data_IF_858723862758
#
_entry.id   IF_858723862758
#
_cell.length_a   1.000
_cell.length_b   1.000
_cell.length_c   1.000
_cell.angle_alpha   90.00
_cell.angle_beta   90.00
_cell.angle_gamma   90.00
#
_symmetry.space_group_name_H-M   'P 1'
#
loop_
_entity.id
_entity.type
_entity.pdbx_description
1 polymer ?
#
# COMPACT_ATOMS: atom_id res chain seq x y z
N UNK A 1 -1.99 2.57 12.28
CA UNK A 1 -1.48 1.97 13.65
C UNK A 1 -2.21 0.19 13.95
N UNK A 2 -3.75 0.35 13.74
CA UNK A 2 -4.78 -0.73 14.19
C UNK A 2 -4.25 -2.42 13.23
N UNK A 3 -4.25 -1.63 11.72
CA UNK A 3 -3.82 -2.84 10.84
C UNK A 3 -2.67 -3.21 11.06
N UNK A 4 -1.26 -2.67 11.70
CA UNK A 4 -0.07 -3.59 11.79
C UNK A 4 -0.47 -4.37 13.57
N UNK A 5 -0.89 -3.60 14.22
CA UNK A 5 -1.44 -4.57 15.06
C UNK A 5 -1.97 -6.17 14.93
N UNK A 6 -3.26 -6.03 13.99
CA UNK A 6 -3.23 -7.05 13.35
C UNK A 6 -2.66 -7.69 12.52
N UNK A 7 -1.63 -7.55 12.02
CA UNK A 7 -0.59 -7.97 11.36
C UNK A 7 0.47 -8.77 12.48
N UNK A 8 1.01 -8.09 13.47
CA UNK A 8 2.00 -8.40 14.54
C UNK A 8 0.91 -9.74 15.45
N UNK A 9 -0.51 -9.70 15.35
CA UNK A 9 -1.18 -10.45 16.11
C UNK A 9 -1.29 -12.16 14.98
N UNK A 10 -1.20 -12.31 13.71
CA UNK A 10 -1.32 -12.79 13.46
C UNK A 10 -0.18 -13.56 13.46
N UNK A 11 1.40 -12.69 13.17
CA UNK A 11 2.73 -13.57 13.25
C UNK A 11 2.92 -14.34 14.68
N UNK A 12 2.45 -13.28 15.81
CA UNK A 12 2.22 -13.60 17.04
C UNK A 12 1.79 -15.07 17.19
N UNK A 13 0.49 -15.50 16.79
CA UNK A 13 -0.43 -16.29 17.17
C UNK A 13 -0.10 -17.76 15.53
N UNK A 14 0.76 -17.12 14.70
CA UNK A 14 1.41 -18.02 13.66
C UNK A 14 -0.32 -18.72 13.01
N UNK A 15 -1.18 -17.22 12.95
CA UNK A 15 -2.55 -17.81 11.77
C UNK A 15 -1.85 -17.59 10.55
N UNK A 16 -2.84 -18.91 9.89
CA UNK A 16 -2.50 -18.66 8.50
C UNK A 16 -3.39 -17.16 7.73
N UNK A 17 -2.67 -16.17 7.27
CA UNK A 17 -3.30 -14.90 6.66
C UNK A 17 -4.66 -15.39 6.03
N UNK A 18 -4.77 -16.47 5.30
CA UNK A 18 -6.05 -16.67 4.46
C UNK A 18 -6.73 -17.51 5.35
N UNK A 19 -7.00 -17.84 6.83
CA UNK A 19 -7.66 -18.28 7.85
C UNK A 19 -7.76 -17.64 8.82
N UNK A 20 -7.73 -16.46 8.83
CA UNK A 20 -7.78 -15.25 10.11
C UNK A 20 -8.88 -15.93 11.42
N UNK A 21 -9.03 -16.08 12.31
CA UNK A 21 -10.01 -16.19 13.25
C UNK A 21 -10.86 -14.98 13.50
N UNK A 22 -11.80 -14.36 13.15
CA UNK A 22 -11.96 -13.07 13.34
C UNK A 22 -12.59 -12.33 14.89
N UNK A 23 -13.18 -13.75 15.41
CA UNK A 23 -13.83 -13.60 16.76
C UNK A 23 -12.54 -13.78 17.74
N UNK A 24 -11.43 -14.44 17.64
CA UNK A 24 -10.10 -14.48 18.51
C UNK A 24 -9.09 -12.96 17.77
N UNK A 25 -9.03 -12.47 16.49
CA UNK A 25 -8.68 -11.49 16.32
C UNK A 25 -9.26 -10.15 17.18
N UNK A 26 -10.65 -10.26 17.30
CA UNK A 26 -11.21 -8.76 17.80
C UNK A 26 -11.47 -8.81 19.48
N UNK A 27 -11.34 -10.39 19.77
CA UNK A 27 -11.30 -10.29 21.23
C UNK A 27 -9.84 -10.01 22.21
N UNK A 28 -8.93 -10.44 21.52
CA UNK A 28 -7.53 -9.71 21.68
C UNK A 28 -7.15 -8.50 21.68
N UNK A 29 -7.88 -8.09 20.44
CA UNK A 29 -7.44 -6.53 20.53
C UNK A 29 -8.22 -5.52 20.75
N UNK A 30 -9.54 -5.32 21.30
CA UNK A 30 -10.60 -4.77 21.63
C UNK A 30 -10.05 -4.05 22.89
N UNK A 31 -8.89 -4.95 23.72
CA UNK A 31 -8.45 -4.31 24.93
C UNK A 31 -7.05 -2.80 24.36
N UNK A 32 -7.07 -2.48 23.45
CA UNK A 32 -6.52 -1.58 22.47
C UNK A 32 -6.89 -0.87 21.48
N UNK A 33 -8.20 -1.22 20.89
CA UNK A 33 -8.93 -0.53 19.87
C UNK A 33 -10.74 -0.72 19.84
N UNK A 34 -11.70 -0.16 19.97
CA UNK A 34 -13.19 -0.12 19.25
C UNK A 34 -12.94 -0.98 18.69
N UNK A 35 -13.96 -1.99 18.82
CA UNK A 35 -14.59 -3.18 18.06
C UNK A 35 -15.01 -3.43 16.98
N UNK A 36 -15.19 -1.62 16.93
CA UNK A 36 -15.66 -1.44 15.05
C UNK A 36 -14.11 -0.61 14.67
N UNK A 37 -13.46 -0.26 15.12
CA UNK A 37 -12.07 0.10 14.41
C UNK A 37 -11.28 -0.93 14.27
N UNK A 38 -11.40 -2.62 14.62
CA UNK A 38 -10.97 -3.79 14.33
C UNK A 38 -11.47 -4.21 13.19
N UNK A 39 -13.05 -4.07 13.15
CA UNK A 39 -13.69 -4.72 11.73
C UNK A 39 -13.41 -3.30 10.64
N UNK A 40 -13.18 -2.32 11.11
CA UNK A 40 -12.76 -1.14 10.18
C UNK A 40 -11.70 -1.56 9.12
N UNK A 41 -10.45 -1.83 9.97
CA UNK A 41 -9.35 -1.95 9.82
C UNK A 41 -9.36 -3.45 8.96
N UNK A 42 -9.50 -3.78 9.49
CA UNK A 42 -9.62 -5.42 8.86
C UNK A 42 -10.22 -5.37 7.66
N UNK A 43 -11.18 -5.05 7.27
CA UNK A 43 -12.13 -4.60 6.03
C UNK A 43 -11.36 -3.62 4.68
N UNK A 44 -10.24 -3.23 5.48
CA UNK A 44 -9.54 -2.65 4.25
C UNK A 44 -8.62 -3.14 4.27
N UNK A 45 -7.90 -4.51 4.41
CA UNK A 45 -6.90 -5.27 4.40
C UNK A 45 -7.18 -6.76 3.66
N UNK A 46 -8.46 -7.45 3.82
CA UNK A 46 -9.07 -7.85 4.09
C UNK A 46 -10.65 -8.43 2.27
N UNK A 47 -10.21 -9.33 2.36
CA UNK A 47 -11.80 -9.95 1.39
C UNK A 47 -12.72 -10.18 2.37
N UNK A 48 -13.36 -9.33 3.72
CA UNK A 48 -14.12 -9.99 4.44
C UNK A 48 -15.56 -9.64 4.26
N UNK A 49 -16.26 -10.26 4.00
CA UNK A 49 -17.86 -10.36 4.39
C UNK A 49 -18.24 -9.97 5.35
N UNK A 50 -19.02 -9.55 6.34
CA UNK A 50 -19.30 -9.29 7.63
C UNK A 50 -20.43 -10.54 8.47
N UNK A 51 -19.86 -11.18 7.85
CA UNK A 51 -20.66 -13.14 8.23
C UNK A 51 -20.12 -14.33 8.48
N UNK A 52 -18.87 -13.99 8.26
CA UNK A 52 -17.68 -14.84 8.29
C UNK A 52 -17.11 -15.05 9.25
N UNK A 53 -16.53 -16.65 10.10
CA UNK A 53 -16.06 -16.50 11.13
C UNK A 53 -14.40 -16.61 10.68
N UNK A 54 -14.33 -16.53 9.56
CA UNK A 54 -12.72 -16.47 9.17
C UNK A 54 -12.53 -15.49 7.88
N UNK A 55 -11.22 -14.58 7.97
CA UNK A 55 -11.47 -13.78 7.39
C UNK A 55 -9.60 -14.03 6.44
N UNK A 56 -9.80 -13.82 5.27
CA UNK A 56 -8.42 -13.97 4.21
C UNK A 56 -7.86 -12.86 3.79
N UNK A 57 -6.48 -12.09 4.17
CA UNK A 57 -6.06 -10.44 3.94
C UNK A 57 -5.88 -10.53 2.76
N UNK A 58 -5.45 -9.75 2.19
CA UNK A 58 -5.14 -9.62 0.61
C UNK A 58 -4.24 -8.72 0.74
N UNK A 59 -3.09 -9.38 0.32
CA UNK A 59 -1.34 -9.02 0.14
C UNK A 59 -0.94 -7.94 -0.02
N UNK A 60 -1.43 -7.44 -1.34
CA UNK A 60 -1.58 -6.41 -1.81
C UNK A 60 -1.82 -5.00 -0.79
N UNK A 61 -3.12 -5.41 -0.11
CA UNK A 61 -3.70 -4.35 0.74
C UNK A 61 -2.30 -4.60 1.92
N UNK A 62 -2.02 -4.85 2.95
CA UNK A 62 -1.55 -5.32 3.48
C UNK A 62 -0.19 -5.02 3.40
N UNK A 63 0.59 -5.38 2.54
CA UNK A 63 1.97 -4.64 1.94
C UNK A 63 2.10 -3.11 1.99
N UNK A 64 0.97 -2.65 1.23
CA UNK A 64 0.77 -0.98 1.25
C UNK A 64 0.72 -0.62 2.91
N UNK A 65 0.15 -1.24 3.68
CA UNK A 65 -0.30 -0.49 5.06
C UNK A 65 1.10 -1.04 5.47
N UNK A 66 1.90 -2.13 5.82
CA UNK A 66 3.18 -2.23 6.43
C UNK A 66 4.36 -0.62 5.50
N UNK A 67 3.74 -0.60 4.29
CA UNK A 67 5.03 0.68 3.59
C UNK A 67 4.75 1.41 3.95
N UNK A 68 3.36 1.87 4.28
CA UNK A 68 2.95 3.51 4.90
C UNK A 68 3.20 3.86 6.01
N UNK A 69 3.36 2.83 6.82
CA UNK A 69 3.50 2.64 8.34
C UNK A 69 5.12 2.74 8.17
N UNK A 70 5.89 1.81 8.21
CA UNK A 70 7.77 2.04 7.43
C UNK A 70 7.84 3.48 7.25
N UNK A 71 7.45 3.99 6.36
CA UNK A 71 7.69 5.38 5.71
C UNK A 71 7.38 6.24 6.64
N UNK A 72 6.05 6.38 7.13
CA UNK A 72 5.38 7.69 7.75
C UNK A 72 6.65 8.47 8.29
N UNK A 73 7.35 8.41 9.42
CA UNK A 73 8.13 9.24 9.38
C UNK A 73 9.57 9.18 8.78
N UNK A 74 10.09 8.40 8.57
CA UNK A 74 11.31 8.94 7.57
C UNK A 74 11.25 9.79 6.41
N UNK A 75 10.22 9.63 5.90
CA UNK A 75 9.58 9.81 4.41
C UNK A 75 10.18 8.94 3.30
N UNK A 76 11.19 8.68 3.42
CA UNK A 76 12.39 8.09 2.90
C UNK A 76 13.42 7.18 3.80
N UNK A 77 14.10 6.01 2.84
CA UNK A 77 15.00 5.38 3.73
C UNK A 77 15.64 4.55 2.50
N UNK A 78 16.88 3.63 2.71
CA UNK A 78 17.71 3.16 1.78
C UNK A 78 16.97 1.94 1.27
N UNK A 79 16.64 1.32 0.43
CA UNK A 79 16.37 0.26 -0.58
C UNK A 79 16.57 -1.19 0.67
N UNK A 80 17.37 -1.14 0.74
CA UNK A 80 18.16 -2.58 1.33
C UNK A 80 17.02 -3.09 2.92
N UNK A 81 16.93 -1.86 3.83
CA UNK A 81 16.62 -1.16 4.73
C UNK A 81 15.05 -1.54 4.97
N UNK A 82 14.57 -0.94 3.64
CA UNK A 82 12.79 -0.83 3.32
C UNK A 82 13.01 -2.33 3.26
N UNK A 83 13.03 -3.10 2.07
CA UNK A 83 12.81 -4.47 2.08
C UNK A 83 12.73 -5.10 3.51
N UNK A 84 14.14 -5.29 3.99
CA UNK A 84 14.90 -6.07 5.10
C UNK A 84 13.30 -5.81 6.14
N UNK A 85 13.33 -4.59 6.06
CA UNK A 85 11.83 -4.11 7.52
C UNK A 85 10.42 -4.57 6.81
N UNK A 86 10.18 -4.46 5.73
CA UNK A 86 8.94 -4.79 4.74
C UNK A 86 8.43 -5.99 4.80
N UNK A 87 9.52 -7.21 5.01
CA UNK A 87 9.58 -8.17 4.63
C UNK A 87 9.12 -8.51 6.33
N UNK A 88 10.23 -8.39 7.36
CA UNK A 88 9.60 -8.67 8.30
C UNK A 88 8.25 -8.74 9.17
N UNK A 89 7.61 -7.61 8.30
CA UNK A 89 6.26 -7.15 9.11
C UNK A 89 5.76 -7.92 8.40
N UNK A 90 5.41 -8.46 7.23
CA UNK A 90 4.35 -9.03 6.96
C UNK A 90 4.39 -10.42 7.01
N UNK A 91 3.11 -10.83 7.47
CA UNK A 91 2.94 -12.16 7.27
C UNK A 91 3.57 -13.72 6.21
N UNK A 92 3.65 -14.65 7.16
CA UNK A 92 4.56 -15.36 6.70
C UNK A 92 4.12 -15.69 5.55
N UNK A 93 4.10 -16.14 3.96
CA UNK A 93 3.96 -16.97 2.88
C UNK A 93 3.60 -15.48 2.23
N UNK A 94 2.92 -14.77 2.23
CA UNK A 94 3.07 -13.47 1.42
C UNK A 94 4.02 -12.95 0.77
N UNK A 95 3.13 -12.58 -0.88
CA UNK A 95 4.61 -12.41 -1.77
C UNK A 95 4.83 -10.93 -1.67
N UNK A 96 6.52 -10.97 -1.30
CA UNK A 96 6.87 -8.85 -1.24
C UNK A 96 7.00 -8.92 -2.77
N UNK A 97 6.70 -7.89 -2.82
CA UNK A 97 6.88 -7.39 -4.77
C UNK A 97 6.51 -5.77 -5.08
N UNK A 98 7.38 -5.14 -5.53
CA UNK A 98 7.49 -4.00 -5.75
C UNK A 98 6.11 -3.51 -6.45
N UNK A 99 5.63 -3.66 -7.35
CA UNK A 99 4.20 -3.76 -7.41
C UNK A 99 2.90 -3.36 -6.55
N UNK A 100 3.28 -3.98 -5.38
CA UNK A 100 2.54 -3.41 -3.93
C UNK A 100 2.44 -2.27 -3.55
N UNK A 101 4.08 -1.58 -3.56
CA UNK A 101 4.08 -0.28 -3.64
C UNK A 101 3.60 0.57 -4.22
N UNK A 102 3.06 0.67 -5.40
CA UNK A 102 2.30 1.18 -6.40
C UNK A 102 1.32 2.35 -5.92
N UNK A 103 1.33 3.30 -6.16
CA UNK A 103 0.35 4.66 -5.57
C UNK A 103 0.66 4.73 -3.94
N UNK A 104 1.54 4.41 -3.50
CA UNK A 104 2.04 4.32 -2.30
C UNK A 104 3.63 5.17 -2.02
N UNK A 105 4.37 4.43 -2.51
CA UNK A 105 5.92 4.72 -2.81
C UNK A 105 6.28 3.96 -3.98
N UNK A 106 7.68 4.81 -4.05
CA UNK A 106 8.36 5.14 -5.64
C UNK A 106 9.98 4.69 -5.15
N UNK A 107 10.69 4.21 -6.02
CA UNK A 107 11.75 3.93 -6.35
C UNK A 107 12.62 5.34 -6.96
N UNK A 108 13.65 5.58 -6.34
CA UNK A 108 14.63 6.95 -7.12
C UNK A 108 16.05 6.32 -6.45
N UNK A 109 17.15 6.77 -7.22
CA UNK A 109 18.33 7.13 -7.73
C UNK A 109 18.76 5.44 -7.88
N UNK A 110 18.05 5.03 -9.41
CA UNK A 110 18.04 3.52 -9.34
C UNK A 110 18.06 2.21 -8.44
N UNK A 111 17.01 2.62 -7.72
CA UNK A 111 16.20 1.63 -6.81
C UNK A 111 16.72 1.89 -5.57
N UNK A 112 17.79 2.66 -5.57
CA UNK A 112 18.83 2.85 -3.83
C UNK A 112 17.81 3.30 -2.82
N UNK A 113 16.58 4.17 -3.14
CA UNK A 113 16.10 5.57 -2.26
C UNK A 113 14.25 4.52 -2.18
N UNK A 114 14.04 4.40 -1.20
CA UNK A 114 12.30 4.23 -1.38
C UNK A 114 11.76 5.41 -0.40
N UNK A 115 10.85 5.89 -1.66
CA UNK A 115 10.35 6.92 -0.99
C UNK A 115 8.64 7.27 -1.28
N UNK A 116 8.62 7.90 -0.05
CA UNK A 116 6.82 7.57 0.45
C UNK A 116 6.11 8.81 -0.92
N UNK A 117 5.25 8.37 -1.87
CA UNK A 117 4.19 9.31 -2.57
C UNK A 117 3.29 8.58 -2.46
N UNK A 118 2.44 8.68 -1.71
CA UNK A 118 1.03 8.79 -1.88
C UNK A 118 -0.01 9.28 -2.76
N UNK A 119 -0.93 8.18 -3.60
CA UNK A 119 -1.77 8.75 -4.56
C UNK A 119 -2.67 9.86 -3.86
N UNK A 120 -3.32 9.64 -2.61
CA UNK A 120 -4.15 10.34 -1.87
C UNK A 120 -3.52 11.81 -1.47
N UNK A 121 -2.57 12.10 -1.79
CA UNK A 121 -1.40 13.36 -0.95
C UNK A 121 -1.60 14.43 -2.53
N UNK A 122 -1.94 13.43 -3.61
CA UNK A 122 -1.68 14.70 -4.71
C UNK A 122 -3.17 15.12 -5.03
N UNK A 123 -2.95 16.83 -5.47
CA UNK A 123 -3.62 17.53 -6.47
C UNK A 123 -4.83 16.44 -7.12
N UNK A 124 -6.01 17.11 -7.25
CA UNK A 124 -7.29 16.47 -7.94
C UNK A 124 -7.02 17.16 -9.02
N UNK A 125 -6.44 18.67 -9.47
CA UNK A 125 -5.94 18.96 -10.53
C UNK A 125 -4.95 18.22 -11.59
N UNK A 126 -5.50 17.70 -12.75
CA UNK A 126 -4.36 17.28 -13.62
C UNK A 126 -3.10 17.84 -14.03
N UNK A 127 -3.19 18.88 -14.02
CA UNK A 127 -1.57 20.13 -14.70
C UNK A 127 -1.14 20.03 -12.92
N UNK A 128 -1.43 20.16 -11.80
CA UNK A 128 -0.61 19.71 -10.78
C UNK A 128 0.27 18.63 -10.29
N UNK A 129 -1.38 17.88 -10.53
CA UNK A 129 -1.10 16.46 -9.89
C UNK A 129 0.84 16.27 -11.17
N UNK A 130 0.31 16.00 -12.39
CA UNK A 130 1.65 15.58 -13.26
C UNK A 130 2.47 16.39 -12.82
N UNK A 131 2.78 17.62 -12.70
CA UNK A 131 3.57 18.53 -12.00
C UNK A 131 4.24 17.62 -10.51
N UNK A 132 3.43 17.67 -9.74
CA UNK A 132 3.98 16.86 -8.59
C UNK A 132 4.84 15.64 -8.48
N UNK A 133 4.38 15.03 -10.04
CA UNK A 133 4.64 12.98 -10.20
C UNK A 133 6.03 13.58 -10.60
N UNK A 134 6.56 14.69 -11.44
CA UNK A 134 7.61 14.49 -11.70
C UNK A 134 8.50 15.22 -11.39
N UNK A 135 8.62 15.93 -10.55
CA UNK A 135 9.12 16.98 -9.17
C UNK A 135 9.47 15.82 -8.45
N UNK A 136 8.67 14.56 -8.45
CA UNK A 136 9.24 13.29 -7.67
C UNK A 136 9.80 12.03 -8.10
N UNK A 137 9.71 12.14 -9.54
CA UNK A 137 10.54 11.36 -10.63
C UNK A 137 11.07 11.97 -11.63
N UNK A 138 11.91 11.90 -12.48
CA UNK A 138 12.43 12.32 -14.17
C UNK A 138 11.21 11.83 -14.63
N UNK A 139 12.00 10.20 -14.50
CA UNK A 139 11.36 9.11 -15.77
C UNK A 139 10.18 8.49 -15.28
N UNK A 140 9.11 7.88 -16.17
CA UNK A 140 8.41 6.98 -15.28
C UNK A 140 8.40 5.88 -16.70
N UNK A 141 8.34 4.77 -16.15
CA UNK A 141 7.37 3.40 -17.01
C UNK A 141 6.04 3.63 -16.60
N UNK A 142 5.18 3.08 -17.91
CA UNK A 142 3.15 3.28 -17.82
C UNK A 142 3.13 2.69 -16.43
N UNK A 143 3.24 1.43 -16.31
CA UNK A 143 3.13 1.41 -14.91
C UNK A 143 3.36 1.48 -13.69
N UNK A 144 4.21 2.56 -13.57
CA UNK A 144 4.61 2.81 -12.23
C UNK A 144 3.63 4.26 -12.16
N UNK A 145 3.22 4.69 -13.28
CA UNK A 145 2.44 6.62 -13.19
C UNK A 145 0.99 6.04 -13.11
N UNK A 146 0.83 5.27 -13.83
CA UNK A 146 -0.98 4.67 -13.85
C UNK A 146 -1.85 4.49 -12.58
N UNK A 147 -1.00 3.95 -11.46
CA UNK A 147 -1.33 4.04 -10.38
C UNK A 147 -1.60 5.50 -9.65
N UNK A 148 -1.08 6.33 -10.08
CA UNK A 148 -1.42 7.84 -9.54
C UNK A 148 -2.36 8.82 -10.36
N UNK A 149 -2.74 8.50 -11.57
CA UNK A 149 -3.58 9.20 -12.71
C UNK A 149 -4.74 8.67 -12.94
N UNK A 150 -5.02 7.23 -12.76
CA UNK A 150 -5.95 6.41 -12.80
C UNK A 150 -7.79 6.94 -12.12
N UNK A 151 -7.78 7.28 -11.34
CA UNK A 151 -8.46 8.35 -10.98
C UNK A 151 -8.99 10.35 -11.50
N UNK A 152 -7.83 10.45 -12.44
CA UNK A 152 -8.20 11.58 -13.93
C UNK A 152 -8.88 11.18 -14.36
N UNK A 153 -8.79 10.10 -15.15
CA UNK A 153 -9.12 9.10 -16.19
C UNK A 153 -10.91 8.43 -16.05
N UNK A 154 -11.45 8.98 -16.88
CA UNK A 154 -12.90 8.83 -17.24
C UNK A 154 -11.96 6.77 -17.76
N UNK A 155 -13.28 6.37 -18.33
CA UNK A 155 -12.72 5.01 -18.48
C UNK A 155 -12.46 4.10 -19.12
N UNK A 156 -11.44 4.88 -20.35
CA UNK A 156 -11.03 4.57 -21.33
C UNK A 156 -9.95 5.69 -21.94
N UNK A 157 -9.28 5.90 -21.25
CA UNK A 157 -8.26 7.24 -21.49
C UNK A 157 -6.90 7.19 -21.10
N UNK A 158 -6.91 6.34 -20.23
CA UNK A 158 -4.89 6.63 -19.83
C UNK A 158 -3.77 6.99 -20.61
N UNK A 159 -3.85 6.69 -22.01
CA UNK A 159 -2.77 6.98 -23.26
C UNK A 159 -3.07 8.12 -23.66
N UNK A 160 -3.89 8.20 -23.88
CA UNK A 160 -4.99 10.12 -24.43
C UNK A 160 -3.90 11.13 -22.83
N UNK A 161 -4.37 10.62 -22.01
CA UNK A 161 -4.14 11.78 -20.68
C UNK A 161 -2.37 11.97 -20.85
N UNK A 162 -1.68 10.30 -21.00
CA UNK A 162 -0.45 10.34 -20.70
C UNK A 162 0.37 10.87 -21.89
N UNK A 163 -0.28 10.66 -23.40
CA UNK A 163 0.20 11.78 -24.21
C UNK A 163 0.32 12.76 -23.75
N UNK A 164 -0.85 13.70 -23.73
CA UNK A 164 -1.13 14.98 -23.41
C UNK A 164 -0.12 15.35 -22.48
N UNK A 165 0.61 14.79 -21.47
CA UNK A 165 1.40 15.41 -20.28
C UNK A 165 3.01 14.43 -20.62
N UNK A 166 3.36 13.64 -20.88
CA UNK A 166 4.31 13.08 -20.95
C UNK A 166 4.96 13.21 -22.54
N UNK A 167 6.41 13.02 -22.51
CA UNK A 167 6.92 12.76 -23.66
C UNK A 167 7.63 11.49 -23.80
N UNK A 168 7.26 10.48 -24.68
CA UNK A 168 7.93 9.38 -24.61
C UNK A 168 9.07 9.21 -24.95
N UNK A 169 10.10 8.67 -24.54
CA UNK A 169 11.50 8.53 -24.65
C UNK A 169 11.49 7.33 -25.35
N UNK A 170 12.67 7.03 -26.05
CA UNK A 170 12.44 6.01 -27.06
C UNK A 170 14.11 5.06 -27.22
#
# INVERSE_FOLDING_TARGET
KCIIQIISLINEKQWHFTKIPVKSLVATLVELFPSFVIYYSLSLCSASDNKQEFSKLLEANVAKFAAIYILHEPGSMMADDFYFTWNSLLPTGMRMTSEYLKGVAIEKDNGKIITYFSKSKLSLDPILRFNQIFEAKEKWTRLEIEPYIMDLIDKDTSVNLLAKFCNKLT
#
